data_IF_557400718054
#
_entry.id   IF_557400718054
#
_cell.length_a   1.000
_cell.length_b   1.000
_cell.length_c   1.000
_cell.angle_alpha   90.00
_cell.angle_beta   90.00
_cell.angle_gamma   90.00
#
_symmetry.space_group_name_H-M   'P 1'
#
loop_
_entity.id
_entity.type
_entity.pdbx_description
1 polymer ?
2 non-polymer ?
3 water ?
#
# COMPACT_ATOMS: atom_id res chain seq x y z
N UNK A 5 -17.63 -23.07 11.34
CA UNK A 5 -17.52 -23.86 10.12
C UNK A 5 -16.08 -23.92 9.60
N UNK A 6 -15.40 -22.77 9.50
CA UNK A 6 -14.06 -22.68 8.93
C UNK A 6 -13.02 -22.70 10.05
N UNK A 7 -12.01 -23.56 9.91
CA UNK A 7 -10.91 -23.70 10.86
C UNK A 7 -9.57 -23.51 10.15
N UNK A 8 -8.54 -23.24 10.95
CA UNK A 8 -7.22 -22.99 10.42
C UNK A 8 -6.19 -23.88 11.10
N UNK A 9 -5.30 -24.47 10.32
CA UNK A 9 -4.27 -25.34 10.85
C UNK A 9 -3.02 -25.19 10.00
N UNK A 10 -1.86 -25.59 10.52
CA UNK A 10 -0.66 -25.56 9.69
C UNK A 10 -0.80 -26.48 8.50
N UNK A 11 -0.21 -26.10 7.39
CA UNK A 11 -0.13 -27.03 6.26
C UNK A 11 0.85 -28.15 6.58
N UNK A 12 0.48 -29.36 6.22
CA UNK A 12 1.31 -30.54 6.48
C UNK A 12 1.48 -31.35 5.20
N UNK A 13 2.36 -32.36 5.23
CA UNK A 13 2.65 -33.10 3.98
C UNK A 13 1.44 -33.72 3.31
N UNK A 14 0.42 -34.12 4.07
CA UNK A 14 -0.74 -34.71 3.43
C UNK A 14 -1.51 -33.73 2.55
N UNK A 15 -1.23 -32.43 2.68
CA UNK A 15 -1.83 -31.39 1.83
C UNK A 15 -1.12 -31.23 0.49
N UNK A 16 -0.03 -31.97 0.26
CA UNK A 16 0.86 -31.67 -0.87
C UNK A 16 0.10 -31.63 -2.21
N UNK A 17 -0.60 -32.72 -2.55
CA UNK A 17 -1.30 -32.78 -3.83
C UNK A 17 -2.31 -31.65 -3.98
N UNK A 18 -3.16 -31.47 -2.97
CA UNK A 18 -4.17 -30.42 -3.05
C UNK A 18 -3.52 -29.04 -3.13
N UNK A 19 -2.47 -28.81 -2.34
CA UNK A 19 -1.80 -27.51 -2.35
C UNK A 19 -1.24 -27.19 -3.73
N UNK A 20 -0.56 -28.15 -4.35
CA UNK A 20 -0.01 -27.90 -5.67
C UNK A 20 -1.13 -27.61 -6.66
N UNK A 21 -2.18 -28.40 -6.57
CA UNK A 21 -3.27 -28.30 -7.54
C UNK A 21 -3.98 -26.95 -7.44
N UNK A 22 -4.30 -26.51 -6.23
CA UNK A 22 -4.99 -25.23 -6.05
C UNK A 22 -4.11 -24.06 -6.48
N UNK A 23 -2.80 -24.11 -6.18
CA UNK A 23 -1.92 -23.06 -6.69
C UNK A 23 -1.98 -22.98 -8.22
N UNK A 24 -1.88 -24.13 -8.89
CA UNK A 24 -1.95 -24.14 -10.34
C UNK A 24 -3.27 -23.57 -10.81
N UNK A 25 -4.35 -23.85 -10.09
CA UNK A 25 -5.67 -23.48 -10.60
C UNK A 25 -6.01 -22.02 -10.35
N UNK A 26 -5.57 -21.44 -9.22
CA UNK A 26 -6.04 -20.09 -8.87
C UNK A 26 -4.94 -19.09 -8.60
N UNK A 27 -3.69 -19.56 -8.42
CA UNK A 27 -2.66 -18.58 -8.11
C UNK A 27 -1.85 -18.26 -9.36
N UNK A 28 -1.80 -17.00 -9.78
CA UNK A 28 -1.20 -16.68 -11.08
C UNK A 28 0.29 -16.96 -11.19
N UNK A 29 1.05 -16.86 -10.10
CA UNK A 29 2.50 -17.06 -10.16
C UNK A 29 2.81 -18.54 -10.07
N UNK A 30 3.51 -19.07 -11.07
CA UNK A 30 3.86 -20.48 -11.07
C UNK A 30 5.07 -20.77 -10.20
N UNK A 31 4.97 -21.84 -9.44
CA UNK A 31 6.02 -22.33 -8.56
C UNK A 31 6.41 -23.75 -8.92
N UNK A 32 7.68 -24.05 -8.74
CA UNK A 32 8.23 -25.36 -9.02
C UNK A 32 7.80 -26.34 -7.94
N UNK A 33 7.90 -27.64 -8.25
CA UNK A 33 7.46 -28.65 -7.31
C UNK A 33 8.25 -28.56 -6.01
N UNK A 34 9.55 -28.22 -6.10
CA UNK A 34 10.34 -28.07 -4.89
C UNK A 34 9.74 -27.06 -3.94
N UNK A 35 9.13 -26.00 -4.46
CA UNK A 35 8.54 -25.01 -3.57
C UNK A 35 7.48 -25.64 -2.67
N UNK A 36 6.64 -26.51 -3.23
CA UNK A 36 5.58 -27.08 -2.43
C UNK A 36 6.09 -28.10 -1.42
N UNK A 37 7.20 -28.79 -1.73
CA UNK A 37 7.85 -29.61 -0.72
C UNK A 37 8.35 -28.74 0.43
N UNK A 38 8.96 -27.60 0.10
CA UNK A 38 9.41 -26.68 1.14
C UNK A 38 8.24 -26.24 2.02
N UNK A 39 7.10 -25.92 1.40
CA UNK A 39 5.95 -25.44 2.17
C UNK A 39 5.49 -26.51 3.17
N UNK A 40 5.23 -27.73 2.69
CA UNK A 40 4.65 -28.75 3.55
C UNK A 40 5.64 -29.27 4.58
N UNK A 41 6.94 -29.14 4.31
CA UNK A 41 7.98 -29.53 5.24
C UNK A 41 8.35 -28.43 6.23
N UNK A 42 7.87 -27.21 6.00
CA UNK A 42 8.04 -26.11 6.96
C UNK A 42 9.47 -25.57 6.96
N UNK A 43 10.04 -25.44 8.15
CA UNK A 43 11.33 -24.79 8.27
C UNK A 43 11.30 -23.29 8.04
N UNK A 44 11.78 -22.84 6.89
CA UNK A 44 11.81 -21.41 6.59
C UNK A 44 10.55 -20.90 5.91
N UNK A 45 9.55 -21.75 5.71
CA UNK A 45 8.26 -21.31 5.20
C UNK A 45 7.23 -21.67 6.26
N UNK A 46 6.44 -20.67 6.65
CA UNK A 46 5.32 -20.88 7.55
C UNK A 46 4.08 -20.84 6.71
N UNK A 47 3.07 -21.59 7.12
CA UNK A 47 1.87 -21.55 6.30
C UNK A 47 0.66 -22.03 7.07
N UNK A 48 -0.50 -21.67 6.55
CA UNK A 48 -1.78 -21.98 7.17
C UNK A 48 -2.76 -22.47 6.11
N UNK A 49 -3.55 -23.45 6.47
CA UNK A 49 -4.63 -23.94 5.64
C UNK A 49 -5.95 -23.54 6.29
N UNK A 50 -6.93 -23.25 5.45
CA UNK A 50 -8.31 -23.10 5.88
C UNK A 50 -9.06 -24.35 5.45
N UNK A 51 -9.83 -24.94 6.36
CA UNK A 51 -10.61 -26.13 6.06
C UNK A 51 -12.05 -25.94 6.56
N UNK A 52 -12.98 -26.59 5.85
CA UNK A 52 -14.37 -26.70 6.28
C UNK A 52 -14.60 -28.17 6.59
N UNK A 53 -14.43 -28.56 7.87
CA UNK A 53 -14.59 -29.96 8.22
C UNK A 53 -16.04 -30.40 8.12
N UNK A 54 -16.94 -29.45 7.90
CA UNK A 54 -18.36 -29.72 7.67
C UNK A 54 -18.66 -30.13 6.23
N UNK A 55 -17.64 -30.21 5.36
CA UNK A 55 -17.89 -30.51 3.96
C UNK A 55 -18.36 -31.95 3.80
N UNK A 56 -19.36 -32.19 2.94
CA UNK A 56 -19.81 -33.56 2.68
C UNK A 56 -18.89 -34.32 1.73
N UNK A 57 -19.10 -35.64 1.73
CA UNK A 57 -18.44 -36.58 0.83
C UNK A 57 -16.98 -36.89 1.16
N UNK A 58 -16.51 -36.66 2.40
CA UNK A 58 -15.17 -37.07 2.76
C UNK A 58 -14.12 -35.98 2.76
N UNK A 59 -14.37 -34.86 2.09
CA UNK A 59 -13.36 -33.83 1.87
C UNK A 59 -13.23 -32.86 3.06
N UNK A 60 -13.72 -33.25 4.24
CA UNK A 60 -13.70 -32.36 5.40
C UNK A 60 -12.31 -31.81 5.69
N UNK A 61 -11.27 -32.63 5.52
CA UNK A 61 -9.91 -32.21 5.85
C UNK A 61 -9.17 -31.57 4.68
N UNK A 62 -9.78 -31.52 3.50
CA UNK A 62 -9.17 -30.91 2.32
C UNK A 62 -9.20 -29.40 2.45
N UNK A 63 -8.06 -28.75 2.24
CA UNK A 63 -8.01 -27.31 2.41
C UNK A 63 -8.82 -26.61 1.32
N UNK A 64 -9.45 -25.50 1.70
CA UNK A 64 -10.15 -24.63 0.75
C UNK A 64 -9.57 -23.22 0.74
N UNK A 65 -8.50 -23.00 1.48
CA UNK A 65 -7.80 -21.72 1.47
C UNK A 65 -6.41 -21.97 2.00
N UNK A 66 -5.51 -21.05 1.67
CA UNK A 66 -4.12 -21.24 2.09
C UNK A 66 -3.44 -19.87 2.14
N UNK A 67 -2.40 -19.77 2.98
CA UNK A 67 -1.45 -18.67 2.89
C UNK A 67 -0.08 -19.24 3.20
N UNK A 68 0.93 -18.86 2.40
CA UNK A 68 2.31 -19.27 2.63
C UNK A 68 3.20 -18.05 2.83
N UNK A 69 4.23 -18.18 3.67
CA UNK A 69 5.09 -17.06 4.00
C UNK A 69 6.49 -17.58 4.33
N UNK A 70 7.49 -16.73 4.16
CA UNK A 70 8.84 -17.13 4.54
C UNK A 70 9.46 -16.04 5.38
N UNK A 71 10.48 -16.44 6.11
CA UNK A 71 11.16 -15.56 7.03
C UNK A 71 12.35 -14.94 6.33
N UNK A 72 12.55 -13.64 6.53
CA UNK A 72 13.54 -12.84 5.83
C UNK A 72 14.32 -12.03 6.86
N UNK A 73 15.65 -12.06 6.80
CA UNK A 73 16.43 -11.16 7.62
C UNK A 73 16.15 -9.72 7.20
N UNK A 74 15.83 -8.86 8.18
CA UNK A 74 15.39 -7.51 7.85
C UNK A 74 16.38 -6.79 6.94
N UNK A 75 17.68 -6.91 7.24
CA UNK A 75 18.67 -6.16 6.46
C UNK A 75 18.90 -6.74 5.07
N UNK A 76 18.39 -7.93 4.80
CA UNK A 76 18.48 -8.52 3.47
C UNK A 76 17.20 -8.33 2.66
N UNK A 77 16.20 -7.65 3.24
CA UNK A 77 14.93 -7.45 2.56
C UNK A 77 14.99 -6.18 1.72
N UNK A 78 14.10 -6.10 0.73
CA UNK A 78 14.05 -4.91 -0.09
C UNK A 78 13.46 -3.70 0.62
N UNK A 79 12.88 -3.87 1.80
CA UNK A 79 12.30 -2.73 2.52
C UNK A 79 13.18 -2.34 3.70
N UNK A 80 14.43 -2.79 3.70
CA UNK A 80 15.35 -2.38 4.76
C UNK A 80 15.49 -0.87 4.80
N UNK A 81 15.32 -0.20 3.66
CA UNK A 81 15.42 1.26 3.62
C UNK A 81 14.29 1.93 4.39
N UNK A 82 13.22 1.20 4.70
CA UNK A 82 12.07 1.79 5.34
C UNK A 82 12.10 1.67 6.86
N UNK A 83 13.09 0.94 7.41
CA UNK A 83 13.14 0.55 8.81
C UNK A 83 14.09 1.43 9.60
N UNK A 84 13.66 1.87 10.78
CA UNK A 84 14.54 2.57 11.70
C UNK A 84 15.18 1.48 12.56
N UNK A 85 16.49 1.31 12.42
CA UNK A 85 17.21 0.27 13.14
C UNK A 85 17.70 0.77 14.49
N UNK A 86 17.36 0.04 15.54
CA UNK A 86 17.79 0.36 16.88
C UNK A 86 18.98 -0.56 17.17
N UNK A 87 20.13 0.04 17.47
CA UNK A 87 21.33 -0.77 17.65
C UNK A 87 21.15 -1.83 18.71
N UNK A 88 20.37 -1.53 19.77
CA UNK A 88 20.27 -2.45 20.91
C UNK A 88 19.44 -3.70 20.63
N UNK A 89 18.51 -3.66 19.67
CA UNK A 89 17.65 -4.82 19.49
C UNK A 89 18.22 -5.88 18.54
N UNK A 90 19.20 -5.53 17.72
CA UNK A 90 19.69 -6.44 16.71
C UNK A 90 19.00 -6.18 15.38
N UNK A 91 19.30 -7.02 14.40
CA UNK A 91 18.81 -6.76 13.05
C UNK A 91 17.32 -7.04 12.94
N UNK A 92 16.87 -8.20 13.42
CA UNK A 92 15.48 -8.53 13.30
C UNK A 92 15.11 -9.19 11.98
N UNK A 93 13.87 -9.66 11.91
CA UNK A 93 13.35 -10.36 10.76
C UNK A 93 12.05 -9.73 10.28
N UNK A 94 11.59 -10.25 9.15
CA UNK A 94 10.33 -9.89 8.53
C UNK A 94 9.68 -11.18 8.05
N UNK A 95 8.35 -11.17 8.01
CA UNK A 95 7.59 -12.25 7.38
C UNK A 95 7.14 -11.76 6.00
N UNK A 96 7.43 -12.54 4.97
CA UNK A 96 7.07 -12.22 3.59
C UNK A 96 5.97 -13.17 3.11
N UNK A 97 4.78 -12.64 2.84
CA UNK A 97 3.73 -13.51 2.31
C UNK A 97 4.04 -13.82 0.86
N UNK A 98 4.08 -15.11 0.53
CA UNK A 98 4.37 -15.61 -0.80
C UNK A 98 3.07 -15.81 -1.59
N UNK A 99 2.17 -16.63 -1.07
CA UNK A 99 0.94 -16.92 -1.79
C UNK A 99 -0.25 -16.86 -0.84
N UNK A 100 -1.42 -16.63 -1.43
CA UNK A 100 -2.67 -16.55 -0.68
C UNK A 100 -3.77 -16.87 -1.67
N UNK A 101 -4.72 -17.72 -1.29
CA UNK A 101 -5.82 -18.05 -2.17
C UNK A 101 -6.96 -18.69 -1.41
N UNK A 102 -8.18 -18.50 -1.92
CA UNK A 102 -9.39 -19.14 -1.40
C UNK A 102 -10.14 -19.73 -2.60
N UNK A 103 -10.66 -20.95 -2.47
CA UNK A 103 -11.36 -21.52 -3.61
C UNK A 103 -12.60 -20.66 -3.93
N UNK A 104 -12.91 -20.58 -5.21
CA UNK A 104 -13.89 -19.62 -5.71
C UNK A 104 -15.20 -19.67 -4.92
N UNK A 105 -15.72 -20.87 -4.67
CA UNK A 105 -17.01 -20.95 -4.00
C UNK A 105 -16.97 -20.59 -2.51
N UNK A 106 -15.79 -20.37 -1.94
CA UNK A 106 -15.69 -19.96 -0.54
C UNK A 106 -15.33 -18.48 -0.38
N UNK A 107 -15.30 -17.73 -1.47
CA UNK A 107 -14.83 -16.35 -1.41
C UNK A 107 -15.89 -15.40 -0.85
N UNK A 108 -15.44 -14.24 -0.41
CA UNK A 108 -16.30 -13.20 0.13
C UNK A 108 -16.95 -13.62 1.44
N UNK A 109 -16.24 -14.43 2.24
CA UNK A 109 -16.69 -14.82 3.56
C UNK A 109 -15.69 -14.43 4.64
N UNK A 110 -14.63 -13.71 4.28
CA UNK A 110 -13.62 -13.31 5.24
C UNK A 110 -12.50 -14.31 5.46
N UNK A 111 -12.42 -15.36 4.64
CA UNK A 111 -11.40 -16.38 4.86
C UNK A 111 -10.01 -15.81 4.57
N UNK A 112 -9.86 -15.09 3.46
CA UNK A 112 -8.55 -14.53 3.14
C UNK A 112 -8.12 -13.53 4.20
N UNK A 113 -9.04 -12.68 4.65
CA UNK A 113 -8.72 -11.78 5.74
C UNK A 113 -8.23 -12.55 6.97
N UNK A 114 -8.93 -13.63 7.31
CA UNK A 114 -8.51 -14.42 8.48
C UNK A 114 -7.15 -15.06 8.25
N UNK A 115 -6.88 -15.52 7.03
CA UNK A 115 -5.57 -16.12 6.74
C UNK A 115 -4.46 -15.10 6.93
N UNK A 116 -4.62 -13.89 6.39
CA UNK A 116 -3.63 -12.84 6.60
C UNK A 116 -3.49 -12.55 8.09
N UNK A 117 -4.61 -12.50 8.81
CA UNK A 117 -4.56 -12.27 10.25
C UNK A 117 -3.65 -13.28 10.94
N UNK A 118 -3.72 -14.55 10.52
CA UNK A 118 -2.84 -15.57 11.08
C UNK A 118 -1.37 -15.20 10.89
N UNK A 119 -1.02 -14.67 9.72
CA UNK A 119 0.37 -14.32 9.46
C UNK A 119 0.80 -13.14 10.33
N UNK A 120 -0.06 -12.13 10.46
CA UNK A 120 0.27 -10.97 11.30
C UNK A 120 0.38 -11.38 12.76
N UNK A 121 -0.56 -12.20 13.23
CA UNK A 121 -0.50 -12.70 14.60
C UNK A 121 0.75 -13.54 14.83
N UNK A 122 1.17 -14.30 13.82
CA UNK A 122 2.42 -15.05 13.92
C UNK A 122 3.62 -14.10 14.04
N UNK A 123 3.70 -13.11 13.15
CA UNK A 123 4.85 -12.22 13.14
C UNK A 123 4.97 -11.42 14.45
N UNK A 124 3.84 -11.14 15.09
CA UNK A 124 3.89 -10.37 16.32
C UNK A 124 4.41 -11.18 17.50
N UNK A 125 4.58 -12.49 17.34
CA UNK A 125 5.03 -13.34 18.42
C UNK A 125 6.54 -13.62 18.40
N UNK A 126 7.19 -13.26 17.29
CA UNK A 126 8.62 -13.50 17.11
C UNK A 126 9.35 -12.27 17.64
N UNK A 127 10.28 -12.42 18.62
CA UNK A 127 10.72 -11.24 19.36
C UNK A 127 11.08 -10.04 18.52
N UNK A 128 12.05 -10.14 17.62
CA UNK A 128 12.48 -8.98 16.83
C UNK A 128 11.89 -9.02 15.41
N UNK A 129 10.77 -9.70 15.23
CA UNK A 129 10.08 -9.66 13.94
C UNK A 129 9.38 -8.32 13.75
N UNK A 130 9.73 -7.63 12.67
CA UNK A 130 9.34 -6.23 12.51
C UNK A 130 8.03 -6.06 11.78
N UNK A 131 7.49 -7.11 11.20
CA UNK A 131 6.23 -6.97 10.49
C UNK A 131 6.14 -7.94 9.33
N UNK A 132 5.23 -7.61 8.42
CA UNK A 132 4.86 -8.45 7.27
C UNK A 132 4.93 -7.60 6.02
N UNK A 133 5.43 -8.17 4.92
CA UNK A 133 5.38 -7.50 3.63
C UNK A 133 5.13 -8.53 2.53
N UNK A 134 4.79 -8.03 1.36
CA UNK A 134 4.43 -8.87 0.22
C UNK A 134 4.33 -7.99 -1.01
N UNK A 135 4.16 -8.64 -2.14
CA UNK A 135 3.91 -7.97 -3.40
C UNK A 135 2.57 -8.45 -3.96
N UNK A 136 1.80 -7.52 -4.48
CA UNK A 136 0.51 -7.79 -5.08
C UNK A 136 0.59 -7.43 -6.55
N UNK A 137 0.03 -8.28 -7.42
CA UNK A 137 -0.05 -7.91 -8.82
C UNK A 137 -0.85 -6.63 -8.91
N UNK A 138 -0.35 -5.67 -9.69
CA UNK A 138 -0.85 -4.30 -9.59
C UNK A 138 -2.26 -4.12 -10.14
N UNK A 139 -2.73 -5.01 -11.00
CA UNK A 139 -4.09 -4.87 -11.52
C UNK A 139 -5.09 -5.72 -10.75
N UNK A 140 -4.66 -6.34 -9.65
CA UNK A 140 -5.52 -7.18 -8.81
C UNK A 140 -6.17 -6.30 -7.75
N UNK A 141 -7.25 -5.63 -8.15
CA UNK A 141 -7.94 -4.72 -7.25
C UNK A 141 -8.51 -5.41 -6.01
N UNK A 142 -9.11 -6.60 -6.09
CA UNK A 142 -9.59 -7.25 -4.86
C UNK A 142 -8.49 -7.48 -3.84
N UNK A 143 -7.30 -7.87 -4.30
CA UNK A 143 -6.17 -8.07 -3.39
C UNK A 143 -5.72 -6.75 -2.79
N UNK A 144 -5.62 -5.69 -3.60
CA UNK A 144 -5.28 -4.37 -3.06
C UNK A 144 -6.28 -3.96 -1.98
N UNK A 145 -7.59 -4.07 -2.25
CA UNK A 145 -8.58 -3.70 -1.24
C UNK A 145 -8.43 -4.54 0.03
N UNK A 146 -8.11 -5.82 -0.13
CA UNK A 146 -7.98 -6.72 1.02
C UNK A 146 -6.82 -6.30 1.93
N UNK A 147 -5.66 -6.06 1.35
CA UNK A 147 -4.53 -5.73 2.20
C UNK A 147 -4.71 -4.35 2.82
N UNK A 148 -5.26 -3.40 2.07
CA UNK A 148 -5.60 -2.09 2.63
C UNK A 148 -6.56 -2.24 3.81
N UNK A 149 -7.54 -3.14 3.67
CA UNK A 149 -8.52 -3.35 4.73
C UNK A 149 -7.86 -3.89 5.99
N UNK A 150 -6.79 -4.65 5.82
CA UNK A 150 -5.96 -5.18 6.90
C UNK A 150 -4.96 -4.16 7.43
N UNK A 151 -5.02 -2.92 6.97
CA UNK A 151 -4.13 -1.84 7.40
C UNK A 151 -2.73 -1.92 6.82
N UNK A 152 -2.49 -2.71 5.76
CA UNK A 152 -1.18 -2.69 5.12
C UNK A 152 -1.03 -1.39 4.34
N UNK A 153 0.19 -0.86 4.32
CA UNK A 153 0.49 0.37 3.59
C UNK A 153 1.00 -0.01 2.20
N UNK A 154 0.45 0.64 1.16
CA UNK A 154 0.93 0.48 -0.21
C UNK A 154 2.12 1.41 -0.41
N UNK A 155 3.32 0.85 -0.58
CA UNK A 155 4.54 1.64 -0.56
C UNK A 155 4.91 2.19 -1.94
N UNK A 156 5.03 1.31 -2.92
CA UNK A 156 5.56 1.73 -4.22
C UNK A 156 5.25 0.67 -5.26
N UNK A 157 5.39 1.05 -6.52
CA UNK A 157 5.18 0.17 -7.66
C UNK A 157 6.51 -0.35 -8.19
N UNK A 158 6.59 -1.66 -8.39
CA UNK A 158 7.77 -2.30 -8.98
C UNK A 158 7.43 -2.73 -10.41
N UNK A 159 8.19 -2.24 -11.38
CA UNK A 159 7.88 -2.52 -12.78
C UNK A 159 8.44 -3.86 -13.22
N UNK A 160 7.64 -4.62 -13.97
CA UNK A 160 8.12 -5.89 -14.48
C UNK A 160 8.41 -6.93 -13.42
N UNK A 161 7.77 -6.83 -12.25
CA UNK A 161 8.08 -7.71 -11.14
C UNK A 161 7.72 -9.16 -11.47
N UNK A 162 6.53 -9.36 -12.04
CA UNK A 162 5.95 -10.67 -12.29
C UNK A 162 6.02 -11.05 -13.77
N UNK A 163 6.15 -12.36 -14.02
CA UNK A 163 6.11 -12.89 -15.38
C UNK A 163 5.03 -13.96 -15.40
N UNK A 164 3.97 -13.72 -16.17
CA UNK A 164 2.78 -14.58 -16.17
C UNK A 164 2.36 -14.83 -17.62
N UNK A 165 2.37 -16.09 -18.04
CA UNK A 165 2.02 -16.47 -19.39
C UNK A 165 2.86 -15.67 -20.40
N UNK A 166 4.15 -15.61 -20.13
CA UNK A 166 5.09 -14.87 -20.95
C UNK A 166 4.84 -13.39 -21.06
N UNK A 167 4.09 -12.80 -20.13
CA UNK A 167 3.81 -11.38 -20.14
C UNK A 167 4.29 -10.81 -18.80
N UNK A 168 4.96 -9.65 -18.84
CA UNK A 168 5.41 -9.01 -17.60
C UNK A 168 4.34 -8.10 -17.02
N UNK A 169 4.20 -8.13 -15.69
CA UNK A 169 3.23 -7.32 -14.97
C UNK A 169 3.90 -6.66 -13.79
N UNK A 170 3.42 -5.46 -13.44
CA UNK A 170 3.96 -4.72 -12.31
C UNK A 170 3.36 -5.25 -11.00
N UNK A 171 4.03 -4.94 -9.89
CA UNK A 171 3.51 -5.29 -8.58
C UNK A 171 3.47 -4.05 -7.69
N UNK A 172 2.67 -4.13 -6.64
CA UNK A 172 2.72 -3.16 -5.54
C UNK A 172 3.36 -3.82 -4.33
N UNK A 173 4.29 -3.12 -3.70
CA UNK A 173 4.84 -3.53 -2.41
C UNK A 173 3.90 -3.10 -1.30
N UNK A 174 3.49 -4.03 -0.43
CA UNK A 174 2.64 -3.72 0.73
C UNK A 174 3.37 -4.11 1.99
N UNK A 175 3.31 -3.26 3.03
CA UNK A 175 4.01 -3.53 4.27
C UNK A 175 3.07 -3.29 5.46
N UNK A 176 3.18 -4.14 6.47
CA UNK A 176 2.57 -3.89 7.77
C UNK A 176 3.66 -3.98 8.83
N UNK A 177 4.04 -2.84 9.40
CA UNK A 177 5.05 -2.82 10.45
C UNK A 177 4.38 -2.90 11.82
N UNK A 178 4.95 -3.73 12.70
CA UNK A 178 4.39 -3.89 14.03
C UNK A 178 4.50 -2.61 14.83
N UNK A 179 5.59 -1.87 14.63
CA UNK A 179 5.77 -0.54 15.20
C UNK A 179 6.13 0.39 14.04
N UNK A 180 5.11 1.00 13.43
CA UNK A 180 5.31 1.87 12.29
C UNK A 180 5.76 3.27 12.65
N UNK B 5 -20.69 3.98 -2.34
CA UNK B 5 -19.50 3.98 -1.50
C UNK B 5 -18.27 4.33 -2.31
N UNK B 6 -17.41 5.17 -1.74
CA UNK B 6 -16.21 5.65 -2.38
C UNK B 6 -15.04 4.80 -1.91
N UNK B 7 -14.22 4.35 -2.84
CA UNK B 7 -13.06 3.55 -2.47
C UNK B 7 -11.78 4.25 -2.93
N UNK B 8 -10.68 3.86 -2.30
CA UNK B 8 -9.39 4.44 -2.58
C UNK B 8 -8.44 3.34 -2.97
N UNK B 9 -7.70 3.57 -4.04
CA UNK B 9 -6.73 2.63 -4.58
C UNK B 9 -5.58 3.46 -5.11
N UNK B 10 -4.41 2.85 -5.30
CA UNK B 10 -3.29 3.58 -5.89
C UNK B 10 -3.58 4.02 -7.32
N UNK B 11 -3.06 5.20 -7.67
CA UNK B 11 -3.06 5.65 -9.05
C UNK B 11 -2.10 4.76 -9.84
N UNK B 12 -2.50 4.36 -11.04
CA UNK B 12 -1.68 3.52 -11.89
C UNK B 12 -1.56 4.13 -13.26
N UNK B 13 -0.69 3.58 -14.11
CA UNK B 13 -0.49 4.18 -15.44
C UNK B 13 -1.75 4.26 -16.29
N UNK B 14 -2.68 3.32 -16.11
CA UNK B 14 -3.91 3.41 -16.91
C UNK B 14 -4.76 4.60 -16.52
N UNK B 15 -4.49 5.25 -15.38
CA UNK B 15 -5.20 6.47 -14.97
C UNK B 15 -4.63 7.71 -15.65
N UNK B 16 -3.56 7.57 -16.43
CA UNK B 16 -2.86 8.75 -16.94
C UNK B 16 -3.81 9.69 -17.67
N UNK B 17 -4.54 9.18 -18.65
CA UNK B 17 -5.41 10.04 -19.46
C UNK B 17 -6.39 10.80 -18.57
N UNK B 18 -7.05 10.09 -17.66
CA UNK B 18 -8.02 10.72 -16.78
C UNK B 18 -7.36 11.76 -15.88
N UNK B 19 -6.19 11.43 -15.34
CA UNK B 19 -5.53 12.38 -14.46
C UNK B 19 -5.19 13.66 -15.22
N UNK B 20 -4.63 13.52 -16.43
CA UNK B 20 -4.31 14.70 -17.24
C UNK B 20 -5.57 15.50 -17.55
N UNK B 21 -6.67 14.83 -17.88
CA UNK B 21 -7.89 15.53 -18.26
C UNK B 21 -8.44 16.34 -17.09
N UNK B 22 -8.49 15.75 -15.89
CA UNK B 22 -9.02 16.50 -14.74
C UNK B 22 -8.12 17.68 -14.43
N UNK B 23 -6.79 17.47 -14.43
CA UNK B 23 -5.87 18.58 -14.18
C UNK B 23 -6.10 19.71 -15.19
N UNK B 24 -6.21 19.33 -16.46
CA UNK B 24 -6.46 20.29 -17.54
C UNK B 24 -7.76 21.05 -17.30
N UNK B 25 -8.78 20.36 -16.78
CA UNK B 25 -10.12 20.91 -16.66
C UNK B 25 -10.30 21.78 -15.41
N UNK B 26 -9.52 21.56 -14.35
CA UNK B 26 -9.79 22.25 -13.09
C UNK B 26 -8.60 23.09 -12.59
N UNK B 27 -7.38 22.88 -13.08
CA UNK B 27 -6.22 23.62 -12.59
C UNK B 27 -5.72 24.62 -13.62
N UNK B 28 -5.58 25.89 -13.26
CA UNK B 28 -5.04 26.86 -14.21
C UNK B 28 -3.59 26.56 -14.58
N UNK B 29 -2.84 25.93 -13.68
CA UNK B 29 -1.43 25.62 -13.91
C UNK B 29 -1.31 24.42 -14.84
N UNK B 30 -0.52 24.58 -15.89
CA UNK B 30 -0.26 23.49 -16.81
C UNK B 30 0.79 22.58 -16.21
N UNK B 31 0.60 21.27 -16.37
CA UNK B 31 1.55 20.30 -15.87
C UNK B 31 2.12 19.51 -17.05
N UNK B 32 3.43 19.30 -17.08
CA UNK B 32 4.02 18.60 -18.21
C UNK B 32 3.94 17.08 -18.02
N UNK B 33 4.19 16.37 -19.12
CA UNK B 33 4.05 14.91 -19.11
C UNK B 33 4.96 14.26 -18.07
N UNK B 34 6.15 14.84 -17.84
CA UNK B 34 7.06 14.27 -16.85
C UNK B 34 6.41 14.23 -15.47
N UNK B 35 5.61 15.24 -15.14
CA UNK B 35 4.93 15.25 -13.85
C UNK B 35 4.00 14.07 -13.70
N UNK B 36 3.17 13.82 -14.72
CA UNK B 36 2.20 12.73 -14.63
C UNK B 36 2.85 11.37 -14.73
N UNK B 37 3.95 11.26 -15.48
CA UNK B 37 4.68 10.00 -15.56
C UNK B 37 5.22 9.60 -14.19
N UNK B 38 5.87 10.54 -13.51
CA UNK B 38 6.32 10.30 -12.14
C UNK B 38 5.18 9.86 -11.25
N UNK B 39 4.01 10.50 -11.36
CA UNK B 39 2.90 10.17 -10.48
C UNK B 39 2.38 8.77 -10.75
N UNK B 40 2.04 8.45 -12.00
CA UNK B 40 1.38 7.18 -12.26
C UNK B 40 2.32 6.00 -12.16
N UNK B 41 3.63 6.21 -12.30
CA UNK B 41 4.53 5.06 -12.21
C UNK B 41 4.86 4.66 -10.78
N UNK B 42 4.61 5.55 -9.81
CA UNK B 42 4.65 5.15 -8.42
C UNK B 42 5.99 4.63 -7.96
N UNK B 43 7.07 5.06 -8.60
CA UNK B 43 8.37 4.46 -8.33
C UNK B 43 8.88 4.76 -6.93
N UNK B 44 8.68 5.99 -6.46
CA UNK B 44 9.13 6.36 -5.11
C UNK B 44 8.03 6.19 -4.07
N UNK B 45 6.77 6.44 -4.45
CA UNK B 45 5.62 6.32 -3.57
C UNK B 45 4.40 6.28 -4.48
N UNK B 46 3.38 5.55 -4.07
CA UNK B 46 2.15 5.58 -4.86
C UNK B 46 1.32 6.79 -4.47
N UNK B 47 0.62 7.32 -5.45
CA UNK B 47 -0.35 8.39 -5.28
C UNK B 47 -1.71 7.72 -5.18
N UNK B 48 -2.74 8.48 -4.79
CA UNK B 48 -4.02 7.84 -4.46
C UNK B 48 -5.17 8.38 -5.28
N UNK B 49 -6.04 7.46 -5.68
CA UNK B 49 -7.26 7.76 -6.39
C UNK B 49 -8.47 7.45 -5.52
N UNK B 50 -9.52 8.25 -5.69
CA UNK B 50 -10.83 7.94 -5.15
C UNK B 50 -11.71 7.50 -6.32
N UNK B 51 -12.42 6.39 -6.13
CA UNK B 51 -13.31 5.86 -7.17
C UNK B 51 -14.67 5.62 -6.56
N UNK B 52 -15.70 5.70 -7.40
CA UNK B 52 -17.07 5.46 -6.99
C UNK B 52 -17.47 4.07 -7.47
N UNK B 53 -17.38 3.08 -6.58
CA UNK B 53 -17.68 1.70 -6.93
C UNK B 53 -19.16 1.43 -7.15
N UNK B 54 -20.06 2.36 -6.82
CA UNK B 54 -21.48 2.16 -7.08
C UNK B 54 -21.88 2.52 -8.51
N UNK B 55 -20.96 3.06 -9.31
CA UNK B 55 -21.20 3.47 -10.69
C UNK B 55 -21.34 2.23 -11.56
N UNK B 56 -21.57 2.38 -12.86
CA UNK B 56 -21.64 1.20 -13.73
C UNK B 56 -20.25 0.57 -13.85
N UNK B 57 -20.24 -0.68 -14.31
CA UNK B 57 -18.99 -1.42 -14.37
C UNK B 57 -17.93 -0.72 -15.22
N UNK B 58 -18.34 -0.10 -16.33
CA UNK B 58 -17.34 0.56 -17.17
C UNK B 58 -16.74 1.79 -16.52
N UNK B 59 -17.54 2.58 -15.82
CA UNK B 59 -17.05 3.80 -15.21
C UNK B 59 -16.68 3.62 -13.75
N UNK B 60 -16.87 2.41 -13.20
CA UNK B 60 -16.64 2.20 -11.78
C UNK B 60 -15.20 2.52 -11.40
N UNK B 61 -14.25 2.15 -12.26
CA UNK B 61 -12.83 2.32 -11.94
C UNK B 61 -12.26 3.66 -12.38
N UNK B 62 -13.05 4.54 -12.99
CA UNK B 62 -12.57 5.87 -13.35
C UNK B 62 -12.48 6.74 -12.09
N UNK B 63 -11.32 7.29 -11.82
CA UNK B 63 -11.19 8.05 -10.60
C UNK B 63 -11.99 9.35 -10.67
N UNK B 64 -12.52 9.76 -9.51
CA UNK B 64 -13.21 11.03 -9.36
C UNK B 64 -12.51 11.91 -8.33
N UNK B 65 -11.35 11.48 -7.84
CA UNK B 65 -10.54 12.29 -6.95
C UNK B 65 -9.13 11.74 -6.92
N UNK B 66 -8.19 12.59 -6.51
CA UNK B 66 -6.78 12.18 -6.45
C UNK B 66 -6.03 13.04 -5.46
N UNK B 67 -4.94 12.46 -4.97
CA UNK B 67 -3.87 13.22 -4.33
C UNK B 67 -2.58 12.68 -4.91
N UNK B 68 -1.74 13.57 -5.42
CA UNK B 68 -0.50 13.13 -6.01
C UNK B 68 0.61 13.57 -5.07
N UNK B 69 1.62 12.71 -4.94
CA UNK B 69 2.66 12.88 -3.93
C UNK B 69 3.99 12.35 -4.45
N UNK B 70 5.07 12.81 -3.81
CA UNK B 70 6.40 12.33 -4.10
C UNK B 70 7.15 12.27 -2.78
N UNK B 71 8.24 11.54 -2.76
CA UNK B 71 9.11 11.43 -1.59
C UNK B 71 10.22 12.45 -1.68
N UNK B 72 10.52 13.07 -0.53
CA UNK B 72 11.59 14.03 -0.39
C UNK B 72 12.39 13.58 0.81
N UNK B 73 13.71 13.45 0.65
CA UNK B 73 14.53 13.16 1.81
C UNK B 73 14.44 14.30 2.81
N UNK B 74 14.20 13.94 4.09
CA UNK B 74 13.98 14.95 5.12
C UNK B 74 15.11 15.96 5.18
N UNK B 75 16.35 15.48 5.10
CA UNK B 75 17.50 16.37 5.22
C UNK B 75 17.67 17.26 4.00
N UNK B 76 17.00 16.97 2.90
CA UNK B 76 17.05 17.79 1.70
C UNK B 76 15.84 18.71 1.56
N UNK B 77 14.89 18.65 2.48
CA UNK B 77 13.67 19.43 2.37
C UNK B 77 13.87 20.82 2.95
N UNK B 78 12.97 21.73 2.59
CA UNK B 78 13.03 23.08 3.15
C UNK B 78 12.64 23.07 4.63
N UNK B 79 12.16 21.95 5.16
CA UNK B 79 11.83 21.85 6.58
C UNK B 79 12.84 20.96 7.32
N UNK B 80 14.03 20.78 6.77
CA UNK B 80 15.02 19.93 7.46
C UNK B 80 15.28 20.44 8.86
N UNK B 81 15.21 21.75 9.05
CA UNK B 81 15.41 22.35 10.36
C UNK B 81 14.32 22.00 11.36
N UNK B 82 13.16 21.55 10.89
CA UNK B 82 11.99 21.30 11.73
C UNK B 82 11.82 19.84 12.11
N UNK B 83 12.65 18.93 11.59
CA UNK B 83 12.52 17.50 11.84
C UNK B 83 13.48 17.12 12.97
N UNK B 84 12.97 16.30 13.88
CA UNK B 84 13.69 15.92 15.10
C UNK B 84 14.76 14.88 14.82
N UNK B 85 16.00 15.16 15.26
CA UNK B 85 17.11 14.28 14.94
C UNK B 85 16.89 12.86 15.49
N UNK B 86 17.15 11.87 14.64
CA UNK B 86 16.87 10.45 14.95
C UNK B 86 18.13 9.68 15.30
N UNK B 87 18.16 9.12 16.51
CA UNK B 87 19.31 8.32 16.94
C UNK B 87 19.47 7.08 16.07
N UNK B 88 18.36 6.49 15.64
CA UNK B 88 18.42 5.23 14.93
C UNK B 88 18.93 5.43 13.52
N UNK B 89 19.45 4.35 12.93
CA UNK B 89 19.99 4.42 11.58
C UNK B 89 18.86 4.24 10.58
N UNK B 90 18.84 5.10 9.56
CA UNK B 90 17.77 5.13 8.58
C UNK B 90 17.49 6.53 8.09
N UNK B 91 17.56 6.74 6.78
CA UNK B 91 17.46 8.08 6.21
C UNK B 91 16.00 8.52 6.17
N UNK B 92 15.64 9.45 7.05
CA UNK B 92 14.25 9.85 7.14
C UNK B 92 13.76 10.51 5.87
N UNK B 93 12.47 10.33 5.60
CA UNK B 93 11.88 10.83 4.39
C UNK B 93 10.68 11.69 4.75
N UNK B 94 10.12 12.34 3.74
CA UNK B 94 8.92 13.13 3.86
C UNK B 94 8.07 12.86 2.64
N UNK B 95 6.75 12.94 2.82
CA UNK B 95 5.82 12.91 1.71
C UNK B 95 5.45 14.34 1.39
N UNK B 96 5.60 14.73 0.14
CA UNK B 96 5.28 16.07 -0.33
C UNK B 96 4.05 15.94 -1.20
N UNK B 97 2.94 16.57 -0.79
CA UNK B 97 1.73 16.57 -1.62
C UNK B 97 1.87 17.58 -2.74
N UNK B 98 1.68 17.13 -3.98
CA UNK B 98 1.85 17.93 -5.19
C UNK B 98 0.54 18.58 -5.62
N UNK B 99 -0.46 17.78 -5.89
CA UNK B 99 -1.78 18.27 -6.30
C UNK B 99 -2.84 17.46 -5.58
N UNK B 100 -4.01 18.06 -5.47
CA UNK B 100 -5.13 17.39 -4.83
C UNK B 100 -6.36 17.90 -5.51
N UNK B 101 -7.26 17.01 -5.88
CA UNK B 101 -8.46 17.45 -6.58
C UNK B 101 -9.57 16.45 -6.43
N UNK B 102 -10.81 16.97 -6.44
CA UNK B 102 -12.01 16.14 -6.43
C UNK B 102 -12.91 16.72 -7.52
N UNK B 103 -13.49 15.87 -8.36
CA UNK B 103 -14.36 16.41 -9.40
C UNK B 103 -15.56 17.08 -8.73
N UNK B 104 -16.05 18.13 -9.38
CA UNK B 104 -17.03 19.05 -8.79
C UNK B 104 -18.21 18.34 -8.14
N UNK B 105 -18.84 17.41 -8.85
CA UNK B 105 -20.06 16.82 -8.28
C UNK B 105 -19.80 15.92 -7.09
N UNK B 106 -18.54 15.64 -6.76
CA UNK B 106 -18.18 14.80 -5.62
C UNK B 106 -17.63 15.61 -4.46
N UNK B 107 -17.63 16.94 -4.57
CA UNK B 107 -17.05 17.78 -3.54
C UNK B 107 -17.96 17.86 -2.32
N UNK B 108 -17.37 18.23 -1.18
CA UNK B 108 -18.11 18.43 0.06
C UNK B 108 -18.69 17.13 0.60
N UNK B 109 -18.02 15.99 0.34
CA UNK B 109 -18.43 14.70 0.89
C UNK B 109 -17.34 14.05 1.74
N UNK B 110 -16.24 14.75 1.99
CA UNK B 110 -15.15 14.19 2.77
C UNK B 110 -14.16 13.39 1.97
N UNK B 111 -14.28 13.40 0.64
CA UNK B 111 -13.35 12.63 -0.20
C UNK B 111 -11.95 13.22 -0.12
N UNK B 112 -11.82 14.54 -0.19
CA UNK B 112 -10.49 15.13 -0.10
C UNK B 112 -9.84 14.80 1.23
N UNK B 113 -10.60 14.90 2.31
CA UNK B 113 -10.08 14.51 3.62
C UNK B 113 -9.58 13.08 3.60
N UNK B 114 -10.37 12.17 3.02
CA UNK B 114 -10.00 10.76 2.95
C UNK B 114 -8.75 10.54 2.10
N UNK B 115 -8.60 11.31 1.03
CA UNK B 115 -7.38 11.21 0.22
C UNK B 115 -6.15 11.65 1.03
N UNK B 116 -6.23 12.80 1.70
CA UNK B 116 -5.12 13.23 2.55
C UNK B 116 -4.82 12.18 3.60
N UNK B 117 -5.87 11.58 4.17
CA UNK B 117 -5.69 10.51 5.14
C UNK B 117 -4.84 9.36 4.59
N UNK B 118 -5.04 8.95 3.33
CA UNK B 118 -4.20 7.87 2.83
C UNK B 118 -2.72 8.22 2.94
N UNK B 119 -2.38 9.47 2.64
CA UNK B 119 -1.00 9.92 2.72
C UNK B 119 -0.55 9.99 4.18
N UNK B 120 -1.44 10.47 5.06
CA UNK B 120 -1.07 10.50 6.48
C UNK B 120 -0.85 9.09 7.00
N UNK B 121 -1.70 8.13 6.59
CA UNK B 121 -1.49 6.73 7.00
C UNK B 121 -0.16 6.19 6.52
N UNK B 122 0.31 6.60 5.34
CA UNK B 122 1.63 6.19 4.89
C UNK B 122 2.68 6.69 5.88
N UNK B 123 2.61 7.96 6.22
CA UNK B 123 3.64 8.55 7.07
C UNK B 123 3.66 7.89 8.44
N UNK B 124 2.49 7.50 8.96
CA UNK B 124 2.49 6.87 10.28
C UNK B 124 2.84 5.39 10.23
N UNK B 125 2.77 4.78 9.06
CA UNK B 125 3.05 3.36 8.99
C UNK B 125 4.44 2.99 8.48
N UNK B 126 5.16 3.94 7.91
CA UNK B 126 6.51 3.71 7.41
C UNK B 126 7.51 4.25 8.43
N UNK B 127 8.32 3.40 9.08
CA UNK B 127 9.18 3.89 10.18
C UNK B 127 9.98 5.13 9.86
N UNK B 128 10.64 5.18 8.71
CA UNK B 128 11.54 6.30 8.44
C UNK B 128 10.82 7.54 7.89
N UNK B 129 9.52 7.49 7.67
CA UNK B 129 8.81 8.68 7.25
C UNK B 129 8.53 9.58 8.44
N UNK B 130 8.93 10.87 8.33
CA UNK B 130 8.82 11.85 9.41
C UNK B 130 7.55 12.72 9.32
N UNK B 131 6.76 12.63 8.25
CA UNK B 131 5.54 13.41 8.14
C UNK B 131 5.24 13.75 6.69
N UNK B 132 4.34 14.72 6.53
CA UNK B 132 3.82 15.15 5.24
C UNK B 132 3.89 16.67 5.18
N UNK B 133 4.24 17.23 4.03
CA UNK B 133 4.16 18.68 3.88
C UNK B 133 3.77 19.05 2.46
N UNK B 134 3.34 20.30 2.31
CA UNK B 134 2.88 20.81 1.02
C UNK B 134 2.79 22.32 1.13
N UNK B 135 2.45 22.95 0.00
CA UNK B 135 2.20 24.38 -0.05
C UNK B 135 0.78 24.61 -0.57
N UNK B 136 0.07 25.55 0.05
CA UNK B 136 -1.27 25.95 -0.40
C UNK B 136 -1.21 27.40 -0.81
N UNK B 137 -1.82 27.74 -1.95
CA UNK B 137 -1.90 29.14 -2.34
C UNK B 137 -2.69 29.91 -1.29
N UNK B 138 -2.24 31.14 -1.01
CA UNK B 138 -2.69 31.84 0.19
C UNK B 138 -4.18 32.19 0.16
N UNK B 139 -4.80 32.27 -1.02
CA UNK B 139 -6.21 32.61 -1.13
C UNK B 139 -7.13 31.40 -1.29
N UNK B 140 -6.63 30.17 -1.18
CA UNK B 140 -7.47 28.98 -1.33
C UNK B 140 -8.02 28.62 0.05
N UNK B 141 -9.08 29.33 0.45
CA UNK B 141 -9.63 29.12 1.79
C UNK B 141 -10.15 27.70 1.99
N UNK B 142 -10.88 27.09 1.04
CA UNK B 142 -11.30 25.70 1.27
C UNK B 142 -10.15 24.75 1.54
N UNK B 143 -9.02 24.88 0.82
CA UNK B 143 -7.88 24.01 1.08
C UNK B 143 -7.23 24.31 2.42
N UNK B 144 -7.04 25.61 2.72
CA UNK B 144 -6.49 25.98 4.02
C UNK B 144 -7.33 25.40 5.14
N UNK B 145 -8.65 25.58 5.06
CA UNK B 145 -9.53 24.99 6.07
C UNK B 145 -9.38 23.48 6.09
N UNK B 146 -9.24 22.86 4.92
CA UNK B 146 -9.11 21.40 4.85
C UNK B 146 -7.86 20.92 5.57
N UNK B 147 -6.72 21.53 5.27
CA UNK B 147 -5.48 21.08 5.85
C UNK B 147 -5.41 21.39 7.35
N UNK B 148 -5.89 22.56 7.76
CA UNK B 148 -5.95 22.82 9.19
C UNK B 148 -6.81 21.78 9.91
N UNK B 149 -7.94 21.44 9.31
CA UNK B 149 -8.83 20.46 9.92
C UNK B 149 -8.22 19.06 9.92
N UNK B 150 -7.32 18.77 8.98
CA UNK B 150 -6.56 17.52 9.01
C UNK B 150 -5.43 17.56 10.03
N UNK B 151 -5.31 18.64 10.79
CA UNK B 151 -4.30 18.80 11.83
C UNK B 151 -2.92 19.13 11.27
N UNK B 152 -2.84 19.56 10.01
CA UNK B 152 -1.58 20.09 9.50
C UNK B 152 -1.33 21.45 10.14
N UNK B 153 -0.07 21.75 10.41
CA UNK B 153 0.32 23.03 10.99
C UNK B 153 0.64 24.03 9.89
N UNK B 154 0.11 25.24 10.01
CA UNK B 154 0.48 26.33 9.13
C UNK B 154 1.74 26.99 9.71
N UNK B 155 2.89 26.64 9.13
CA UNK B 155 4.16 27.02 9.75
C UNK B 155 4.54 28.43 9.37
N UNK B 156 4.47 28.76 8.08
CA UNK B 156 4.87 30.10 7.68
C UNK B 156 4.30 30.39 6.31
N UNK B 157 4.25 31.68 6.00
CA UNK B 157 3.80 32.19 4.73
C UNK B 157 5.04 32.49 3.90
N UNK B 158 5.09 31.97 2.68
CA UNK B 158 6.20 32.19 1.78
C UNK B 158 5.77 33.14 0.68
N UNK B 159 6.50 34.24 0.53
CA UNK B 159 6.17 35.28 -0.44
C UNK B 159 6.71 34.93 -1.81
N UNK B 160 5.91 35.18 -2.85
CA UNK B 160 6.34 34.89 -4.20
C UNK B 160 6.50 33.42 -4.52
N UNK B 161 5.82 32.55 -3.76
CA UNK B 161 5.99 31.11 -3.97
C UNK B 161 5.41 30.67 -5.31
N UNK B 162 4.19 31.10 -5.61
CA UNK B 162 3.49 30.62 -6.80
C UNK B 162 3.57 31.64 -7.91
N UNK B 163 3.83 31.16 -9.13
CA UNK B 163 3.87 32.02 -10.31
C UNK B 163 3.10 31.40 -11.46
N UNK B 166 0.48 34.35 -14.88
CA UNK B 166 1.75 35.05 -14.85
C UNK B 166 1.94 35.96 -13.65
N UNK B 167 1.24 35.66 -12.56
CA UNK B 167 1.26 36.47 -11.35
C UNK B 167 1.83 35.69 -10.17
N UNK B 168 2.59 36.39 -9.34
CA UNK B 168 3.13 35.79 -8.13
C UNK B 168 2.12 35.84 -7.00
N UNK B 169 2.01 34.73 -6.26
CA UNK B 169 1.12 34.60 -5.12
C UNK B 169 1.86 33.97 -3.96
N UNK B 170 1.42 34.30 -2.75
CA UNK B 170 2.01 33.69 -1.57
C UNK B 170 1.45 32.28 -1.35
N UNK B 171 2.20 31.48 -0.60
CA UNK B 171 1.74 30.17 -0.20
C UNK B 171 1.87 30.03 1.30
N UNK B 172 1.11 29.09 1.85
CA UNK B 172 1.28 28.65 3.22
C UNK B 172 2.00 27.32 3.21
N UNK B 173 3.06 27.20 4.01
CA UNK B 173 3.70 25.92 4.24
C UNK B 173 2.91 25.20 5.33
N UNK B 174 2.41 24.02 5.01
CA UNK B 174 1.63 23.21 5.91
C UNK B 174 2.40 21.92 6.17
N UNK B 175 2.47 21.51 7.42
CA UNK B 175 3.22 20.30 7.79
C UNK B 175 2.39 19.46 8.73
N UNK B 176 2.44 18.14 8.53
CA UNK B 176 1.87 17.17 9.46
C UNK B 176 3.04 16.38 10.00
N UNK B 177 3.30 16.55 11.29
CA UNK B 177 4.45 15.93 11.95
C UNK B 177 4.09 14.59 12.59
N UNK B 178 4.92 13.57 12.34
CA UNK B 178 4.85 12.34 13.11
C UNK B 178 5.47 12.59 14.48
#
# INVERSE_FOLDING_TARGET
ARRPTICFRPINPSDLERLEQIHRDIFPIRYESEFFQNVVNGGDIVSWAAVDRSRPDGHSEELIGFVTAKIVLAKESEISDLIRYDSSKGEGTLVYILTLGVVETYRKRGIAKALINEVVKYSSGIPVCRGVYLHVIAHNNPAIRLYKRMSFRCVRRLHGFYLINGQHFDSYLFVYFINGS
ARRPTICFRPINPSDLERLEQIHRDIFPIRYESEFFQNVVNGGDIVSWAAVDRSRPDGHSEELIGFVTAKIVLAKESEISDLIRYDSSKGEGTLVYILTLGVVETYRKRGIAKALINEVVKYSSGIPVCRGVYLHVIAHNNPAIRLYKRMSFRCVRRLHGFYLINGQHFDSYLFVYFINGS
#
